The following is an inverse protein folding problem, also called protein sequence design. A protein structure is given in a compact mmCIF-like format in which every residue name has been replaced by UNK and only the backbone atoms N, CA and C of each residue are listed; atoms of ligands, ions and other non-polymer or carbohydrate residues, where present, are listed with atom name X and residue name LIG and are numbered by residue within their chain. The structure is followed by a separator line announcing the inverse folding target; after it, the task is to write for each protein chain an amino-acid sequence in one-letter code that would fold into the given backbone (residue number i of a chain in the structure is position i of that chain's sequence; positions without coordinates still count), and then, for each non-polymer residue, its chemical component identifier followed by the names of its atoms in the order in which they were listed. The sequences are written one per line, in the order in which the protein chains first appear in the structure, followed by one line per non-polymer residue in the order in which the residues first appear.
data_IF_201186550966
#
_entry.id   IF_201186550966
#
_cell.length_a   1.000
_cell.length_b   1.000
_cell.length_c   1.000
_cell.angle_alpha   90.00
_cell.angle_beta   90.00
_cell.angle_gamma   90.00
#
_symmetry.space_group_name_H-M   'P 1'
#
loop_
_entity.id
_entity.type
_entity.pdbx_description
1 polymer ?
#
# COMPACT_ATOMS: atom_id res chain seq x y z
N UNK A 1 26.07 2.72 9.36
CA UNK A 1 25.06 2.61 10.61
C UNK A 1 23.87 3.94 10.33
N UNK A 2 22.73 3.58 10.50
CA UNK A 2 21.44 4.29 10.04
C UNK A 2 21.13 5.12 11.48
N UNK A 3 20.56 5.78 11.16
CA UNK A 3 20.21 6.88 12.30
C UNK A 3 18.85 7.94 11.88
N UNK A 4 17.92 7.89 12.34
CA UNK A 4 16.92 8.79 12.37
C UNK A 4 17.27 10.31 12.82
N UNK A 5 17.02 10.98 11.97
CA UNK A 5 17.46 12.37 12.20
C UNK A 5 16.58 13.45 12.39
N UNK A 6 17.15 14.10 13.37
CA UNK A 6 16.49 14.73 14.23
C UNK A 6 15.86 16.07 13.84
N UNK A 7 16.91 17.19 13.25
CA UNK A 7 17.10 17.85 12.44
C UNK A 7 16.62 17.63 10.91
N UNK A 8 15.26 17.78 10.63
CA UNK A 8 15.18 17.25 8.98
C UNK A 8 15.61 17.94 8.03
N UNK A 9 15.90 19.61 8.66
CA UNK A 9 16.08 20.45 7.72
C UNK A 9 17.54 19.83 7.02
N UNK A 10 18.31 19.50 7.62
CA UNK A 10 19.74 19.06 7.45
C UNK A 10 19.22 18.20 5.45
N UNK A 11 18.27 17.35 5.37
CA UNK A 11 18.24 16.45 4.48
C UNK A 11 17.41 16.79 3.72
N UNK A 12 16.59 18.27 3.83
CA UNK A 12 15.50 18.87 2.78
C UNK A 12 16.44 19.32 1.94
N UNK A 13 17.47 19.59 1.62
CA UNK A 13 17.91 19.77 -0.03
C UNK A 13 18.05 19.02 -0.93
N UNK A 14 18.52 17.07 -0.06
CA UNK A 14 18.42 15.98 -1.12
C UNK A 14 17.00 15.70 -1.59
N UNK A 15 15.88 16.53 -0.97
CA UNK A 15 14.60 15.68 -1.60
C UNK A 15 14.26 17.07 -2.36
N UNK A 16 15.02 18.10 -2.60
CA UNK A 16 14.99 18.81 -3.85
C UNK A 16 14.46 18.12 -5.50
N UNK A 17 12.72 18.66 -5.54
CA UNK A 17 12.85 18.18 -7.27
C UNK A 17 12.40 16.88 -7.12
N UNK A 18 11.92 16.02 -6.32
CA UNK A 18 11.43 15.01 -5.71
C UNK A 18 9.90 14.94 -4.93
N UNK A 19 8.87 15.35 -5.92
CA UNK A 19 7.54 16.25 -5.56
C UNK A 19 6.37 14.93 -5.17
N UNK A 20 6.89 14.71 -4.25
CA UNK A 20 6.29 13.77 -3.25
C UNK A 20 5.89 14.50 -1.74
N UNK A 21 4.39 14.45 -1.73
CA UNK A 21 3.85 15.23 -0.50
C UNK A 21 4.41 14.06 1.04
N UNK A 22 4.32 12.93 0.76
CA UNK A 22 4.90 12.25 2.50
C UNK A 22 5.88 12.60 2.25
N UNK A 23 6.89 13.01 1.18
CA UNK A 23 8.40 13.57 2.12
C UNK A 23 8.32 14.82 2.85
N UNK A 24 6.95 15.70 2.32
CA UNK A 24 6.62 16.96 3.10
C UNK A 24 6.42 16.42 4.80
N UNK A 25 5.65 15.41 4.67
CA UNK A 25 5.31 14.86 6.09
C UNK A 25 6.19 14.53 7.24
N UNK A 26 6.94 13.77 6.46
CA UNK A 26 8.13 13.15 6.54
C UNK A 26 9.63 14.73 7.21
N UNK A 27 9.21 15.47 6.47
CA UNK A 27 10.45 16.62 6.83
C UNK A 27 9.43 17.68 7.76
N UNK A 28 8.09 17.72 8.02
CA UNK A 28 7.96 18.74 9.26
C UNK A 28 7.62 17.78 10.68
N UNK A 29 7.44 16.52 10.15
CA UNK A 29 8.02 15.61 11.70
C UNK A 29 6.37 15.45 12.18
N UNK A 30 5.23 15.04 11.14
CA UNK A 30 4.05 15.11 11.05
C UNK A 30 3.93 13.61 10.96
N UNK A 31 2.76 12.83 11.62
CA UNK A 31 2.18 11.73 11.48
C UNK A 31 2.94 10.55 11.60
N UNK A 32 4.02 10.40 12.30
CA UNK A 32 5.21 9.21 12.76
C UNK A 32 5.99 9.53 11.90
N UNK A 33 5.96 10.78 10.16
CA UNK A 33 6.99 10.81 9.79
C UNK A 33 8.85 10.79 10.10
N UNK A 34 9.35 10.05 9.52
CA UNK A 34 10.71 10.10 10.01
C UNK A 34 11.62 10.55 8.78
N UNK A 35 13.02 10.67 8.76
CA UNK A 35 14.15 10.71 8.14
C UNK A 35 15.31 10.09 8.24
N UNK A 36 15.72 9.02 7.72
CA UNK A 36 16.75 8.45 7.93
C UNK A 36 18.11 8.57 7.45
N UNK A 37 19.19 8.08 7.94
CA UNK A 37 20.56 9.07 7.33
C UNK A 37 21.63 8.17 7.46
N UNK A 38 22.57 8.18 6.99
CA UNK A 38 24.11 7.45 7.56
C UNK A 38 24.83 8.98 7.73
N UNK A 39 24.77 9.75 7.77
CA UNK A 39 25.32 10.92 8.25
C UNK A 39 24.66 12.01 9.15
N UNK A 40 24.42 12.31 10.22
CA UNK A 40 23.58 13.29 11.32
C UNK A 40 23.97 14.52 10.83
N UNK A 41 25.39 15.01 10.52
CA UNK A 41 26.08 16.23 10.39
C UNK A 41 25.97 16.72 8.86
N UNK A 42 26.21 15.98 7.79
CA UNK A 42 25.98 16.41 6.50
C UNK A 42 26.01 15.27 5.68
N UNK A 43 24.30 15.17 5.94
CA UNK A 43 23.51 14.06 5.10
C UNK A 43 24.04 13.91 3.45
N UNK A 44 24.05 13.11 2.43
CA UNK A 44 24.61 12.63 1.49
C UNK A 44 23.75 11.99 0.77
N UNK A 45 23.13 11.09 1.56
CA UNK A 45 21.72 10.02 1.24
C UNK A 45 20.70 10.28 2.61
N UNK A 46 19.22 10.28 1.91
CA UNK A 46 18.37 10.20 3.19
C UNK A 46 17.14 9.32 2.42
N UNK A 47 16.35 8.51 3.42
CA UNK A 47 15.31 7.76 3.54
C UNK A 47 14.31 8.77 4.10
N UNK A 48 12.98 9.15 3.80
CA UNK A 48 12.00 9.54 3.96
C UNK A 48 11.23 8.51 4.01
N UNK A 49 10.13 8.56 5.55
CA UNK A 49 9.63 7.37 5.73
C UNK A 49 8.06 7.50 6.63
N UNK A 50 6.77 7.54 5.88
CA UNK A 50 5.65 7.65 6.68
C UNK A 50 4.72 7.22 5.97
N UNK A 51 3.57 6.34 6.79
CA UNK A 51 3.06 5.09 6.86
C UNK A 51 3.80 3.99 5.82
N UNK A 52 3.27 3.50 4.76
CA UNK A 52 4.62 2.29 4.45
C UNK A 52 5.77 2.98 3.25
N UNK A 53 5.94 4.32 3.07
CA UNK A 53 6.20 4.39 1.68
C UNK A 53 8.23 5.07 2.55
N UNK A 54 8.98 4.58 1.44
CA UNK A 54 10.42 4.79 1.91
C UNK A 54 10.61 5.69 0.50
N UNK A 55 11.07 6.69 0.42
CA UNK A 55 11.24 7.75 -0.59
C UNK A 55 12.60 7.73 -0.18
N UNK A 56 14.03 7.55 -1.14
CA UNK A 56 15.08 7.37 -1.33
C UNK A 56 15.64 8.96 -1.94
N UNK A 57 16.52 9.81 -1.13
CA UNK A 57 16.91 10.96 -2.14
C UNK A 57 18.35 11.00 -1.92
N UNK A 58 19.35 11.92 -2.55
CA UNK A 58 20.72 11.61 -2.70
C UNK A 58 21.44 11.08 -3.39
N UNK A 59 22.18 10.51 -3.06
CA UNK A 59 23.73 9.42 -3.14
C UNK A 59 23.21 8.66 -3.02
N UNK A 60 23.28 7.49 -4.07
CA UNK A 60 22.91 6.31 -3.28
C UNK A 60 23.55 5.41 -2.40
N UNK A 61 22.98 5.11 -1.61
CA UNK A 61 23.73 4.34 -0.13
C UNK A 61 23.39 3.24 -0.31
N UNK A 62 24.20 1.71 0.14
CA UNK A 62 23.89 0.41 0.54
C UNK A 62 23.60 0.43 2.00
N UNK A 63 23.63 1.20 3.42
CA UNK A 63 23.25 0.85 3.98
C UNK A 63 22.29 0.94 3.92
N UNK A 64 21.68 2.41 3.50
CA UNK A 64 20.16 3.20 3.41
C UNK A 64 19.17 1.87 2.85
N UNK A 65 19.48 1.03 1.11
CA UNK A 65 18.85 0.39 0.70
C UNK A 65 18.67 -0.70 0.99
N UNK A 66 19.69 -1.52 2.27
CA UNK A 66 19.56 -2.42 2.69
C UNK A 66 18.59 -2.56 3.90
N UNK A 67 18.41 -1.15 4.38
CA UNK A 67 17.40 -0.60 5.56
C UNK A 67 16.15 -0.51 5.07
N UNK A 68 14.91 -1.63 5.75
CA UNK A 68 13.64 -1.76 5.90
C UNK A 68 13.18 -1.03 7.21
N UNK A 69 12.52 -0.08 7.34
CA UNK A 69 12.03 0.83 8.65
C UNK A 69 11.26 0.15 9.68
N UNK A 70 10.14 -0.69 8.34
CA UNK A 70 9.64 -1.16 9.52
C UNK A 70 8.75 -2.82 8.92
N UNK A 71 8.06 -3.86 9.13
CA UNK A 71 8.20 -4.94 8.96
C UNK A 71 7.81 -5.17 7.13
N UNK A 72 6.76 -4.09 6.52
CA UNK A 72 6.66 -4.11 5.47
C UNK A 72 7.13 -2.65 5.06
N UNK A 73 7.22 -1.93 3.92
CA UNK A 73 7.51 -0.96 3.05
C UNK A 73 7.60 -0.65 1.56
N UNK A 74 6.99 0.20 0.81
CA UNK A 74 7.29 0.67 -0.31
C UNK A 74 8.40 1.76 -0.83
N UNK A 75 9.41 0.97 -1.28
CA UNK A 75 10.65 1.46 -1.24
C UNK A 75 10.86 2.28 -2.80
N UNK A 76 10.91 3.44 -2.91
CA UNK A 76 10.41 4.41 -4.18
C UNK A 76 12.36 5.28 -4.10
N UNK A 77 12.59 4.60 -5.27
CA UNK A 77 14.07 5.10 -5.66
C UNK A 77 13.81 5.96 -6.84
N UNK A 78 14.56 7.55 -6.33
CA UNK A 78 14.54 8.81 -7.54
C UNK A 78 15.16 8.20 -8.63
N UNK A 79 15.82 7.36 -8.64
CA UNK A 79 16.31 6.94 -10.11
C UNK A 79 17.41 5.45 -10.37
N UNK A 80 17.49 5.45 -11.23
CA UNK A 80 18.00 3.90 -11.64
C UNK A 80 19.19 3.42 -10.99
N UNK A 81 19.78 4.73 -10.02
CA UNK A 81 21.25 4.06 -9.36
C UNK A 81 20.74 3.45 -8.29
N UNK A 82 19.67 3.99 -7.59
CA UNK A 82 18.93 3.82 -6.29
C UNK A 82 18.25 2.25 -6.65
N UNK A 83 17.36 2.08 -7.97
CA UNK A 83 16.82 0.92 -8.41
C UNK A 83 17.48 -0.18 -8.41
N UNK A 84 18.54 -0.22 -9.08
CA UNK A 84 19.81 -1.39 -9.17
C UNK A 84 20.08 -1.59 -7.50
N UNK A 85 20.50 -1.07 -6.39
CA UNK A 85 20.73 -1.13 -4.94
C UNK A 85 19.56 -1.78 -4.51
N UNK A 86 18.34 -1.29 -4.54
CA UNK A 86 17.20 -2.15 -4.13
C UNK A 86 16.80 -3.60 -4.61
N UNK A 87 17.21 -3.72 -5.81
CA UNK A 87 16.79 -4.87 -6.49
C UNK A 87 17.65 -5.67 -5.59
N UNK A 88 19.00 -5.53 -5.82
CA UNK A 88 20.40 -6.11 -5.41
C UNK A 88 20.57 -6.36 -3.53
N UNK A 89 19.28 -5.69 -2.89
CA UNK A 89 19.23 -5.89 -1.32
C UNK A 89 17.92 -7.28 -1.18
N UNK A 90 17.16 -6.81 -2.36
CA UNK A 90 15.73 -7.20 -2.20
C UNK A 90 14.94 -7.52 -3.45
N UNK A 91 15.98 -8.43 -4.22
CA UNK A 91 15.57 -9.37 -5.39
C UNK A 91 14.19 -9.82 -5.61
N UNK A 92 13.32 -10.38 -4.64
CA UNK A 92 12.47 -10.80 -4.39
C UNK A 92 11.06 -9.53 -4.43
N UNK A 93 11.41 -8.46 -4.07
CA UNK A 93 10.46 -7.43 -3.64
C UNK A 93 9.74 -7.12 -4.90
N UNK A 94 8.43 -7.17 -4.99
CA UNK A 94 7.12 -7.06 -5.78
C UNK A 94 7.45 -5.39 -6.39
N UNK A 95 7.73 -5.81 -7.89
CA UNK A 95 8.06 -4.29 -8.41
C UNK A 95 6.51 -3.91 -9.30
N UNK A 96 5.98 -3.03 -8.54
CA UNK A 96 4.68 -2.12 -8.98
C UNK A 96 4.74 -1.04 -9.94
N UNK A 97 4.47 -0.74 -10.45
CA UNK A 97 3.94 1.07 -11.53
C UNK A 97 3.33 1.80 -10.63
N UNK A 98 3.84 2.98 -10.13
CA UNK A 98 2.71 4.39 -10.10
C UNK A 98 2.64 5.19 -10.50
N UNK A 99 1.57 5.67 -10.29
CA UNK A 99 1.61 7.06 -11.47
C UNK A 99 1.30 8.01 -10.92
N UNK A 100 2.35 8.95 -10.87
CA UNK A 100 2.51 10.47 -10.05
C UNK A 100 1.85 11.28 -10.79
N UNK A 101 0.90 12.31 -10.25
CA UNK A 101 0.05 13.46 -10.39
C UNK A 101 0.67 14.35 -10.36
N UNK A 102 0.44 16.05 -11.38
CA UNK A 102 0.96 17.36 -10.92
C UNK A 102 0.55 18.17 -9.96
N UNK A 103 1.64 18.76 -9.25
CA UNK A 103 1.32 19.69 -7.87
C UNK A 103 0.11 20.50 -8.08
N UNK A 104 -0.23 20.80 -9.46
CA UNK A 104 -1.29 22.22 -9.74
C UNK A 104 -2.30 21.18 -10.24
N UNK A 105 -3.48 20.54 -9.60
CA UNK A 105 -4.60 20.29 -9.89
C UNK A 105 -5.34 21.80 -10.54
N UNK A 106 -6.04 21.22 -11.91
CA UNK A 106 -7.36 22.56 -12.32
C UNK A 106 -8.51 21.97 -11.48
N UNK A 107 -8.91 21.81 -10.36
CA UNK A 107 -10.08 21.65 -9.96
C UNK A 107 -11.71 23.08 -10.53
N UNK A 108 -12.28 22.57 -11.13
CA UNK A 108 -13.80 22.82 -11.27
C UNK A 108 -14.25 22.32 -10.35
N UNK A 109 -14.60 23.13 -9.47
CA UNK A 109 -15.61 23.80 -8.61
C UNK A 109 -16.84 23.29 -8.95
N UNK A 110 -17.45 23.85 -9.74
CA UNK A 110 -18.94 23.83 -10.34
C UNK A 110 -19.07 21.96 -10.82
N UNK A 111 -18.13 21.67 -11.59
CA UNK A 111 -17.48 20.35 -12.38
C UNK A 111 -18.04 19.13 -10.81
N UNK A 112 -16.94 19.53 -9.48
CA UNK A 112 -17.04 18.71 -8.75
C UNK A 112 -17.99 18.40 -7.60
N UNK A 113 -18.58 19.76 -7.71
CA UNK A 113 -20.06 20.18 -7.13
C UNK A 113 -21.26 19.00 -7.66
N UNK A 114 -21.12 19.18 -9.45
CA UNK A 114 -22.04 18.35 -10.10
C UNK A 114 -21.82 16.16 -9.55
N UNK A 115 -20.65 16.67 -8.98
CA UNK A 115 -20.21 15.21 -8.86
C UNK A 115 -21.15 14.48 -7.39
N UNK A 116 -21.04 15.36 -6.73
CA UNK A 116 -21.80 14.78 -5.28
C UNK A 116 -23.22 15.02 -5.55
N UNK A 117 -24.00 16.03 -6.26
CA UNK A 117 -25.38 16.20 -6.60
C UNK A 117 -25.98 14.91 -7.19
N UNK A 118 -24.91 14.67 -8.11
CA UNK A 118 -25.08 13.23 -8.92
C UNK A 118 -25.44 11.69 -7.82
N UNK A 119 -25.08 12.22 -6.52
CA UNK A 119 -25.09 10.69 -6.10
C UNK A 119 -26.59 9.58 -5.96
N UNK A 120 -26.63 8.19 -6.27
CA UNK A 120 -28.05 7.73 -6.17
C UNK A 120 -28.68 7.81 -5.28
N UNK A 121 -29.94 7.46 -5.48
CA UNK A 121 -31.20 7.43 -4.54
C UNK A 121 -30.45 6.57 -3.32
N UNK A 122 -31.18 6.60 -2.14
CA UNK A 122 -30.77 5.09 -1.45
C UNK A 122 -28.87 5.66 -0.59
N UNK A 123 -28.27 6.35 -1.53
CA UNK A 123 -26.88 6.56 -0.70
C UNK A 123 -26.75 8.22 0.28
N UNK A 124 -25.79 8.25 0.90
CA UNK A 124 -25.78 9.64 2.19
C UNK A 124 -24.75 9.81 2.04
N UNK A 125 -23.66 10.73 1.70
CA UNK A 125 -22.89 11.82 1.55
C UNK A 125 -22.63 11.98 3.21
N UNK A 126 -21.63 11.98 4.25
CA UNK A 126 -21.06 12.46 5.03
C UNK A 126 -19.72 12.52 5.45
N UNK A 127 -19.39 12.98 6.04
CA UNK A 127 -17.92 13.61 6.63
C UNK A 127 -17.99 13.00 7.91
N UNK A 128 -16.65 12.19 7.50
CA UNK A 128 -15.70 12.02 8.86
C UNK A 128 -16.01 12.33 10.36
N UNK A 129 -16.85 12.09 10.50
CA UNK A 129 -16.40 12.34 12.79
C UNK A 129 -16.32 11.61 13.10
N UNK A 130 -16.57 11.57 14.79
CA UNK A 130 -16.16 10.63 15.85
C UNK A 130 -16.46 9.25 15.66
N UNK A 131 -18.03 9.21 15.19
CA UNK A 131 -18.21 7.86 15.13
C UNK A 131 -18.20 7.31 14.26
N UNK A 132 -18.61 8.17 12.70
CA UNK A 132 -17.64 7.39 11.69
C UNK A 132 -16.39 6.95 11.70
N UNK A 133 -15.37 7.42 11.78
CA UNK A 133 -14.21 6.92 12.55
C UNK A 133 -13.90 5.47 13.29
N UNK A 134 -14.72 5.28 14.41
CA UNK A 134 -14.73 4.22 15.18
C UNK A 134 -15.47 2.70 14.09
N UNK A 135 -16.17 3.37 13.20
CA UNK A 135 -16.82 2.24 12.04
C UNK A 135 -15.44 1.79 11.05
N UNK A 136 -14.91 3.20 10.17
CA UNK A 136 -13.96 2.65 9.32
C UNK A 136 -12.64 1.96 10.28
N UNK A 137 -12.25 2.15 11.55
CA UNK A 137 -11.10 2.03 12.22
C UNK A 137 -11.38 -0.01 12.40
N UNK A 138 -12.38 -0.29 12.58
CA UNK A 138 -13.11 -1.63 12.55
C UNK A 138 -13.20 -2.62 11.51
N UNK A 139 -13.59 -1.69 10.48
CA UNK A 139 -13.70 -2.46 8.94
C UNK A 139 -12.96 -2.44 8.30
N UNK A 140 -12.36 -3.99 8.09
CA UNK A 140 -11.16 -4.27 7.48
C UNK A 140 -10.96 -4.21 5.76
N UNK A 141 -12.09 -3.49 4.74
CA UNK A 141 -11.90 -2.84 3.97
C UNK A 141 -12.02 -1.07 3.78
N UNK A 142 -12.01 -0.54 4.97
CA UNK A 142 -11.75 0.55 4.96
C UNK A 142 -11.13 1.14 6.19
N UNK A 143 -11.00 0.39 6.90
CA UNK A 143 -9.56 1.06 7.90
C UNK A 143 -8.43 1.93 7.79
N UNK A 144 -7.62 1.95 6.49
CA UNK A 144 -6.59 2.45 5.96
C UNK A 144 -6.80 3.94 5.75
N UNK A 145 -8.19 4.22 5.61
CA UNK A 145 -8.79 5.28 5.85
C UNK A 145 -8.62 6.33 6.56
N UNK A 146 -8.08 5.77 8.06
CA UNK A 146 -8.01 6.51 9.14
C UNK A 146 -6.80 5.90 10.04
N UNK A 147 -6.08 4.92 9.69
CA UNK A 147 -5.31 3.97 10.26
C UNK A 147 -3.75 4.24 10.64
N UNK A 148 -3.67 5.24 9.62
CA UNK A 148 -1.74 5.89 9.24
C UNK A 148 -2.01 7.06 10.41
N UNK A 149 -3.00 7.26 11.16
CA UNK A 149 -2.90 8.29 12.25
C UNK A 149 -2.85 7.55 13.50
N UNK A 150 -2.13 8.26 14.34
CA UNK A 150 -1.55 8.00 16.04
C UNK A 150 -2.62 7.91 16.58
N UNK A 151 -4.15 8.22 16.62
CA UNK A 151 -4.98 8.50 17.38
C UNK A 151 -6.34 9.18 16.42
N UNK A 152 -7.45 8.57 16.83
CA UNK A 152 -8.61 9.33 16.28
C UNK A 152 -8.46 11.19 16.57
N UNK A 153 -7.91 11.48 17.83
CA UNK A 153 -7.93 12.64 18.05
C UNK A 153 -7.26 13.19 17.45
N UNK A 154 -5.86 12.81 16.81
CA UNK A 154 -5.15 12.87 15.71
C UNK A 154 -5.91 13.59 14.42
N UNK A 155 -6.97 12.46 14.29
CA UNK A 155 -7.08 12.07 12.68
C UNK A 155 -8.15 13.54 12.99
N UNK A 156 -8.90 13.73 13.73
CA UNK A 156 -10.15 15.00 13.98
C UNK A 156 -9.25 16.06 13.82
N UNK A 157 -8.52 16.05 14.41
CA UNK A 157 -7.83 17.97 14.51
C UNK A 157 -7.39 18.01 13.06
N UNK A 158 -6.48 17.08 12.73
CA UNK A 158 -5.63 17.29 11.20
C UNK A 158 -6.04 16.90 10.13
N UNK A 159 -6.81 15.20 10.06
CA UNK A 159 -7.32 14.30 8.91
C UNK A 159 -8.42 15.12 8.40
N UNK A 160 -9.27 14.66 7.05
CA UNK A 160 -10.04 15.43 6.61
C UNK A 160 -10.74 13.86 5.75
N UNK A 161 -12.35 13.54 5.79
CA UNK A 161 -12.64 12.94 4.81
C UNK A 161 -14.17 13.08 4.58
N UNK A 162 -14.67 11.78 3.54
CA UNK A 162 -15.96 11.92 3.29
C UNK A 162 -16.17 10.50 3.22
N UNK A 163 -17.15 9.78 3.63
CA UNK A 163 -17.77 8.51 3.00
C UNK A 163 -18.87 8.42 2.36
N UNK A 164 -19.01 7.43 1.66
CA UNK A 164 -20.74 7.58 1.14
C UNK A 164 -20.85 6.15 2.02
N UNK A 165 -22.57 6.26 2.95
CA UNK A 165 -23.22 5.11 3.36
C UNK A 165 -24.65 4.56 2.36
N UNK A 166 -24.95 3.36 2.71
CA UNK A 166 -25.89 2.65 2.26
C UNK A 166 -26.34 2.12 2.94
N UNK A 167 -27.53 2.28 3.47
CA UNK A 167 -28.42 1.33 4.63
C UNK A 167 -27.87 0.76 6.08
N UNK A 168 -27.11 2.28 6.40
CA UNK A 168 -26.38 2.30 7.41
C UNK A 168 -24.71 1.75 7.26
N UNK A 169 -24.00 1.07 6.51
CA UNK A 169 -22.74 0.80 6.18
C UNK A 169 -22.22 1.93 5.75
N UNK A 170 -20.93 1.56 5.41
CA UNK A 170 -19.98 2.22 4.41
C UNK A 170 -19.56 1.67 3.30
N UNK A 171 -19.48 1.84 2.23
CA UNK A 171 -19.84 1.41 1.21
C UNK A 171 -18.71 2.31 0.05
N UNK A 172 -18.23 3.53 0.28
CA UNK A 172 -17.15 4.03 -0.57
C UNK A 172 -16.52 5.36 0.69
N UNK A 173 -15.08 5.73 0.72
CA UNK A 173 -14.81 6.27 1.90
C UNK A 173 -13.63 6.87 0.99
N UNK A 174 -13.12 8.51 1.16
CA UNK A 174 -11.83 9.37 0.80
C UNK A 174 -11.71 10.14 1.88
N UNK A 175 -9.87 9.75 1.90
CA UNK A 175 -9.90 10.18 3.32
C UNK A 175 -7.93 11.06 3.02
N UNK A 176 -7.78 11.61 4.09
CA UNK A 176 -6.00 12.24 4.01
C UNK A 176 -5.44 10.63 4.26
N UNK A 177 -4.40 10.16 3.48
CA UNK A 177 -3.71 9.41 3.51
C UNK A 177 -2.67 9.93 4.36
N UNK A 178 -1.99 10.93 4.22
CA UNK A 178 -0.92 11.41 5.16
C UNK A 178 -1.69 13.23 4.43
N UNK A 179 -1.08 13.65 5.62
CA UNK A 179 -1.04 15.07 5.75
C UNK A 179 0.19 15.85 6.35
N UNK A 180 0.34 17.05 5.40
CA UNK A 180 1.14 18.21 6.06
C UNK A 180 0.97 19.43 6.24
N UNK A 181 1.64 20.71 6.25
CA UNK A 181 1.36 21.93 7.01
C UNK A 181 0.51 22.61 5.68
N UNK A 182 0.60 22.28 4.42
CA UNK A 182 -0.05 23.02 3.43
C UNK A 182 -1.31 22.23 2.22
N UNK A 183 -1.57 20.39 2.70
CA UNK A 183 -2.34 19.54 1.85
C UNK A 183 -2.39 18.76 2.73
N UNK A 184 -2.94 17.81 1.59
CA UNK A 184 -2.88 16.26 2.19
C UNK A 184 -2.64 15.50 1.09
N UNK A 185 -2.42 13.76 0.84
CA UNK A 185 -2.70 13.10 0.18
C UNK A 185 -3.81 12.14 0.33
N UNK A 186 -4.40 12.01 -1.04
CA UNK A 186 -5.97 11.90 -1.06
C UNK A 186 -5.85 9.73 -1.17
N UNK A 187 -6.49 8.84 -0.09
CA UNK A 187 -7.06 7.74 -0.40
C UNK A 187 -8.15 7.67 -0.80
N UNK A 188 -8.54 6.50 -1.68
CA UNK A 188 -10.22 6.16 -1.95
C UNK A 188 -9.98 4.78 -2.18
N UNK A 189 -11.35 4.32 -1.45
CA UNK A 189 -11.88 3.19 -1.61
C UNK A 189 -13.25 2.78 -1.84
N UNK A 190 -13.74 1.91 -2.33
CA UNK A 190 -14.78 1.88 -2.71
C UNK A 190 -15.24 -0.11 -2.85
N UNK A 191 -16.42 -0.22 -2.08
CA UNK A 191 -16.48 -1.54 -1.90
C UNK A 191 -17.09 -2.49 -3.03
N UNK A 192 -16.03 -3.95 -3.24
CA UNK A 192 -16.07 -4.46 -4.31
C UNK A 192 -17.94 -4.32 -5.32
N UNK A 193 -18.53 -4.50 -4.59
CA UNK A 193 -20.31 -4.53 -4.87
C UNK A 193 -20.76 -3.72 -5.58
N UNK A 194 -20.19 -2.47 -4.67
CA UNK A 194 -20.36 -1.34 -4.99
C UNK A 194 -20.14 0.19 -5.95
N UNK A 195 -18.79 -0.91 -6.67
CA UNK A 195 -17.76 -0.42 -7.90
C UNK A 195 -18.90 0.05 -8.85
N UNK A 196 -18.55 1.18 -9.79
CA UNK A 196 -19.28 1.95 -10.82
C UNK A 196 -20.37 2.38 -10.89
N UNK A 197 -20.61 2.77 -9.48
CA UNK A 197 -21.93 3.57 -9.28
C UNK A 197 -21.59 5.18 -9.27
N UNK A 198 -20.42 5.40 -9.10
CA UNK A 198 -19.48 7.02 -9.07
C UNK A 198 -19.25 7.27 -7.99
N UNK A 199 -19.74 6.12 -6.70
CA UNK A 199 -19.72 7.00 -5.30
C UNK A 199 -17.95 7.45 -5.24
N UNK A 200 -16.82 6.90 -5.63
CA UNK A 200 -15.77 7.21 -5.41
C UNK A 200 -15.40 8.33 -5.86
N UNK A 201 -16.14 8.66 -7.25
CA UNK A 201 -16.18 10.27 -7.43
C UNK A 201 -16.99 11.14 -6.89
N UNK A 202 -17.73 10.68 -5.94
CA UNK A 202 -18.50 11.80 -4.74
C UNK A 202 -17.74 11.54 -3.59
N UNK A 203 -17.23 11.08 -3.19
CA UNK A 203 -16.45 10.85 -2.16
C UNK A 203 -15.51 12.02 -2.10
N UNK A 204 -14.37 11.69 -3.17
CA UNK A 204 -13.28 12.30 -3.78
C UNK A 204 -13.31 13.78 -4.07
N UNK A 205 -14.47 14.31 -5.29
CA UNK A 205 -15.41 15.25 -4.81
C UNK A 205 -15.29 15.94 -3.61
N UNK A 206 -15.87 15.56 -2.70
CA UNK A 206 -15.78 16.09 -1.47
C UNK A 206 -15.22 16.33 -0.79
N UNK A 207 -14.05 15.63 -0.49
CA UNK A 207 -12.94 15.95 -0.19
C UNK A 207 -11.84 17.19 -0.74
N UNK A 208 -12.11 16.97 -2.06
CA UNK A 208 -10.81 18.24 -2.51
C UNK A 208 -11.52 19.10 -2.36
N UNK A 209 -13.09 19.85 -2.61
CA UNK A 209 -13.79 21.07 -2.76
C UNK A 209 -13.42 21.41 -1.02
N UNK A 210 -13.28 20.03 0.06
CA UNK A 210 -13.30 20.76 1.58
C UNK A 210 -11.72 21.20 1.70
N UNK A 211 -10.58 20.74 0.89
CA UNK A 211 -9.80 20.64 1.03
C UNK A 211 -9.52 22.41 0.35
N UNK A 212 -10.04 22.64 -1.02
CA UNK A 212 -9.82 24.10 -1.37
C UNK A 212 -10.68 24.92 -0.65
N UNK A 213 -11.83 24.85 -0.28
CA UNK A 213 -12.60 25.44 1.21
C UNK A 213 -11.50 26.24 2.19
N UNK A 214 -10.32 25.16 2.79
CA UNK A 214 -9.81 25.39 3.69
C UNK A 214 -8.08 26.09 2.97
N UNK A 215 -8.00 26.28 1.86
CA UNK A 215 -6.84 26.92 0.97
C UNK A 215 -5.53 25.64 1.51
N UNK A 216 -6.02 24.18 1.53
CA UNK A 216 -5.22 23.21 1.24
C UNK A 216 -4.81 22.41 0.02
N UNK A 217 -3.99 22.02 -0.18
CA UNK A 217 -3.42 21.51 -1.25
C UNK A 217 -3.89 19.72 -1.74
N UNK A 218 -4.93 19.92 -2.15
CA UNK A 218 -5.21 17.79 -2.21
C UNK A 218 -3.93 17.46 -3.19
N UNK A 219 -3.68 16.37 -2.76
CA UNK A 219 -2.61 15.63 -3.44
C UNK A 219 -2.69 14.19 -3.86
N UNK A 220 -2.21 13.86 -4.69
CA UNK A 220 -2.56 12.30 -5.04
C UNK A 220 -1.65 11.07 -5.92
N UNK A 221 -1.44 9.95 -5.31
CA UNK A 221 -0.45 9.18 -6.10
C UNK A 221 -1.54 8.09 -6.69
N UNK A 222 -1.52 7.60 -7.75
CA UNK A 222 -2.38 6.45 -7.93
C UNK A 222 -1.91 5.33 -8.13
N UNK A 223 -1.88 4.58 -7.30
CA UNK A 223 -1.50 3.05 -7.26
C UNK A 223 -1.76 1.91 -8.53
N UNK A 224 -3.17 2.34 -9.46
CA UNK A 224 -3.23 1.96 -10.55
C UNK A 224 -3.90 2.87 -11.51
N UNK A 225 -4.10 2.13 -12.84
CA UNK A 225 -4.49 2.70 -14.08
C UNK A 225 -5.99 3.37 -13.97
N UNK A 226 -6.94 2.69 -12.60
CA UNK A 226 -8.40 2.82 -12.59
C UNK A 226 -8.50 4.07 -11.47
N UNK A 227 -7.25 4.01 -10.63
CA UNK A 227 -7.47 5.10 -9.37
C UNK A 227 -6.47 6.70 -10.13
N UNK A 228 -5.84 6.66 -11.46
CA UNK A 228 -5.06 7.44 -12.30
C UNK A 228 -6.43 8.30 -13.07
N UNK A 229 -7.49 7.42 -13.82
CA UNK A 229 -8.56 7.60 -14.89
C UNK A 229 -9.68 8.56 -13.73
N UNK A 230 -9.45 7.82 -12.21
CA UNK A 230 -10.99 8.65 -11.50
C UNK A 230 -10.09 10.10 -11.22
N UNK A 231 -8.92 10.24 -10.46
CA UNK A 231 -8.16 11.16 -10.42
C UNK A 231 -8.34 12.08 -11.55
N UNK A 232 -7.63 12.13 -13.03
CA UNK A 232 -8.20 12.42 -14.28
C UNK A 232 -9.47 13.45 -14.13
N UNK A 233 -10.47 12.20 -13.88
CA UNK A 233 -12.10 12.67 -13.97
C UNK A 233 -12.30 14.08 -13.01
N UNK A 234 -11.40 13.82 -11.57
CA UNK A 234 -11.58 14.91 -10.47
C UNK A 234 -11.00 16.06 -10.89
N UNK A 235 -9.79 15.95 -11.92
CA UNK A 235 -9.52 17.43 -12.23
C UNK A 235 -7.63 17.42 -12.08
N UNK A 236 -7.27 16.35 -11.39
CA UNK A 236 -5.77 16.18 -11.52
C UNK A 236 -5.24 15.78 -13.13
N UNK A 237 -3.87 16.00 -13.57
CA UNK A 237 -3.31 15.80 -14.48
C UNK A 237 -2.00 14.85 -14.13
N UNK A 238 -1.83 13.64 -15.07
CA UNK A 238 -1.25 12.87 -15.31
C UNK A 238 0.50 13.78 -15.38
N UNK A 239 1.62 13.38 -14.42
CA UNK A 239 3.20 13.44 -14.52
C UNK A 239 3.82 12.41 -15.68
N UNK A 240 4.33 11.15 -14.57
CA UNK A 240 4.55 10.35 -15.08
C UNK A 240 4.52 9.26 -14.43
N UNK A 241 5.54 7.88 -14.34
CA UNK A 241 5.41 6.75 -13.97
C UNK A 241 6.56 6.59 -13.14
N UNK A 242 6.08 5.99 -11.99
CA UNK A 242 7.80 5.51 -11.48
C UNK A 242 7.43 4.35 -10.95
N UNK A 243 8.38 3.39 -10.51
CA UNK A 243 8.38 2.49 -10.08
C UNK A 243 8.59 2.76 -8.45
N UNK A 244 7.91 1.61 -7.78
CA UNK A 244 7.81 1.06 -6.07
C UNK A 244 7.94 -0.66 -5.88
N UNK A 245 8.65 -0.56 -4.99
CA UNK A 245 9.33 -1.96 -4.59
C UNK A 245 8.90 -1.91 -2.81
N UNK A 246 7.82 -3.37 -3.67
CA UNK A 246 7.13 -3.70 -2.33
C UNK A 246 7.91 -4.59 -1.27
N UNK A 247 8.49 -4.20 0.28
CA UNK A 247 9.22 -5.25 0.66
C UNK A 247 8.70 -5.78 1.88
N UNK A 248 8.37 -7.03 2.17
CA UNK A 248 7.80 -7.56 3.05
C UNK A 248 8.37 -7.75 4.19
N UNK A 249 7.37 -8.23 5.15
CA UNK A 249 7.49 -9.30 6.60
C UNK A 249 8.59 -9.98 6.43
N UNK A 250 8.00 -10.80 5.60
CA UNK A 250 8.11 -12.04 5.19
C UNK A 250 9.66 -12.24 4.71
N UNK A 251 10.32 -11.49 4.44
CA UNK A 251 12.09 -11.33 4.61
C UNK A 251 12.84 -11.74 4.86
N UNK A 252 12.36 -10.78 6.13
CA UNK A 252 13.06 -11.05 7.51
C UNK A 252 13.12 -12.89 7.78
N UNK A 253 12.34 -13.51 7.82
CA UNK A 253 12.12 -14.92 7.97
C UNK A 253 12.37 -15.60 7.04
N UNK A 254 12.82 -15.31 5.67
CA UNK A 254 13.51 -16.18 4.54
C UNK A 254 14.87 -17.17 4.86
N UNK A 255 14.77 -18.29 4.25
CA UNK A 255 15.90 -18.88 4.62
C UNK A 255 16.62 -18.64 3.53
N UNK A 256 18.01 -18.44 3.62
CA UNK A 256 18.69 -18.56 2.58
C UNK A 256 19.36 -19.53 1.44
N UNK A 257 19.60 -20.11 1.99
CA UNK A 257 19.85 -21.68 1.94
C UNK A 257 19.23 -22.69 2.22
N UNK A 258 17.75 -22.97 1.66
CA UNK A 258 16.89 -23.55 2.09
C UNK A 258 17.22 -25.17 1.52
N UNK A 259 17.06 -26.10 2.82
CA UNK A 259 17.24 -27.82 1.99
C UNK A 259 16.21 -28.17 0.50
N UNK A 260 16.16 -27.99 -0.78
CA UNK A 260 15.27 -28.04 -1.53
C UNK A 260 14.82 -29.70 -2.25
N UNK A 261 15.81 -30.99 -1.50
CA UNK A 261 15.54 -31.93 -2.10
C UNK A 261 14.05 -32.69 -1.72
N UNK A 262 13.34 -32.29 -1.26
CA UNK A 262 11.91 -32.78 -0.70
C UNK A 262 11.00 -32.03 -1.64
N UNK A 263 11.44 -30.63 -2.51
CA UNK A 263 10.32 -29.66 -3.01
C UNK A 263 9.57 -30.39 -4.31
N UNK A 264 10.10 -31.24 -4.81
CA UNK A 264 9.42 -32.37 -6.18
C UNK A 264 8.48 -32.64 -5.38
N UNK A 265 8.26 -33.47 -4.02
CA UNK A 265 7.76 -34.46 -3.65
C UNK A 265 6.77 -33.54 -3.39
N UNK A 266 6.26 -32.36 -3.18
CA UNK A 266 5.67 -31.29 -2.41
C UNK A 266 4.71 -30.71 -3.67
N UNK A 267 5.24 -31.38 -4.68
CA UNK A 267 4.40 -30.31 -6.19
C UNK A 267 3.10 -31.60 -6.12
N UNK A 268 2.18 -30.71 -6.90
CA UNK A 268 0.28 -31.50 -6.97
C UNK A 268 -0.37 -30.43 -6.31
N UNK A 269 -1.80 -31.28 -6.93
CA UNK A 269 -2.78 -30.70 -6.54
C UNK A 269 -3.50 -30.75 -5.26
N UNK A 270 -4.41 -29.70 -4.49
CA UNK A 270 -4.67 -30.75 -3.30
C UNK A 270 -5.95 -29.76 -3.14
N UNK A 271 -7.18 -29.90 -2.14
CA UNK A 271 -8.13 -29.89 -1.85
C UNK A 271 -8.35 -29.54 -0.27
N UNK A 272 -8.77 -28.21 0.20
CA UNK A 272 -9.05 -28.31 1.82
C UNK A 272 -10.37 -29.14 2.70
N UNK A 273 -9.93 -29.44 3.32
CA UNK A 273 -10.62 -30.51 3.89
C UNK A 273 -11.95 -29.59 4.57
N UNK A 274 -12.04 -28.50 4.06
CA UNK A 274 -13.19 -27.82 5.15
C UNK A 274 -14.50 -27.35 3.87
N UNK A 275 -15.59 -26.70 3.84
CA UNK A 275 -16.53 -26.41 3.71
C UNK A 275 -16.50 -25.63 1.82
N UNK A 276 -15.34 -25.23 1.79
CA UNK A 276 -15.46 -24.62 0.69
C UNK A 276 -14.68 -24.78 -0.21
N UNK A 277 -14.21 -26.11 -0.54
CA UNK A 277 -13.33 -27.08 -1.28
C UNK A 277 -12.48 -26.30 -2.59
N UNK A 278 -11.70 -25.21 -1.27
CA UNK A 278 -10.98 -24.27 -2.46
C UNK A 278 -9.81 -25.49 -2.92
N UNK A 279 -9.21 -25.54 -4.15
CA UNK A 279 -8.17 -26.25 -4.75
C UNK A 279 -7.62 -25.34 -5.00
N UNK A 280 -6.00 -25.66 -5.20
CA UNK A 280 -4.81 -24.83 -5.11
C UNK A 280 -3.62 -26.10 -5.60
N UNK A 281 -3.10 -25.74 -5.99
CA UNK A 281 -1.66 -26.09 -7.11
C UNK A 281 -0.67 -25.81 -6.27
N UNK A 282 0.42 -26.77 -6.05
CA UNK A 282 1.93 -26.31 -5.68
C UNK A 282 2.66 -27.07 -7.25
N UNK A 283 3.15 -26.04 -6.94
CA UNK A 283 4.41 -26.10 -8.58
C UNK A 283 5.69 -25.55 -8.35
N UNK A 284 6.68 -26.39 -8.87
CA UNK A 284 8.12 -25.78 -8.88
C UNK A 284 8.21 -24.75 -10.39
N UNK A 285 9.17 -24.45 -10.16
CA UNK A 285 9.39 -23.53 -11.25
C UNK A 285 10.64 -22.55 -11.10
N UNK A 286 11.91 -22.73 -11.82
CA UNK A 286 13.09 -22.46 -11.55
C UNK A 286 13.57 -22.30 -10.35
N UNK A 287 13.14 -23.31 -9.72
CA UNK A 287 13.80 -24.04 -8.20
C UNK A 287 12.97 -23.81 -6.97
N UNK A 288 12.16 -22.33 -7.45
CA UNK A 288 11.34 -22.10 -6.33
C UNK A 288 10.04 -22.53 -6.60
N UNK A 289 8.99 -22.90 -5.05
CA UNK A 289 7.98 -23.19 -4.83
C UNK A 289 7.21 -22.19 -5.36
N UNK A 290 5.57 -22.46 -5.74
CA UNK A 290 4.38 -21.52 -6.07
C UNK A 290 3.17 -22.24 -5.51
N UNK A 291 2.14 -21.60 -4.56
CA UNK A 291 1.04 -21.53 -4.87
C UNK A 291 0.15 -21.56 -6.21
N UNK A 292 -0.80 -22.29 -6.76
CA UNK A 292 -1.66 -21.54 -8.07
C UNK A 292 -3.29 -22.24 -7.78
N UNK A 293 -3.94 -21.21 -7.81
CA UNK A 293 -5.32 -21.16 -7.56
C UNK A 293 -6.38 -20.40 -8.56
N UNK A 294 -7.34 -20.14 -8.85
CA UNK A 294 -8.01 -19.74 -9.10
C UNK A 294 -8.33 -18.16 -8.86
N UNK A 295 -8.04 -17.24 -9.28
CA UNK A 295 -8.49 -16.08 -9.08
C UNK A 295 -10.23 -15.82 -8.92
N UNK A 296 -10.29 -14.26 -8.51
CA UNK A 296 -11.91 -14.40 -8.58
C UNK A 296 -12.36 -14.61 -10.03
N UNK A 297 -11.53 -13.91 -10.98
CA UNK A 297 -12.65 -13.79 -12.91
C UNK A 297 -11.78 -14.72 -13.18
N UNK A 298 -11.54 -16.25 -12.55
CA UNK A 298 -11.18 -17.36 -13.30
C UNK A 298 -9.73 -17.17 -13.81
N UNK A 299 -9.28 -16.22 -13.86
CA UNK A 299 -7.30 -16.26 -14.23
C UNK A 299 -6.88 -16.85 -12.73
N UNK A 300 -5.48 -18.11 -13.37
CA UNK A 300 -5.01 -18.77 -12.42
C UNK A 300 -4.17 -17.24 -11.90
N UNK A 301 -3.98 -17.29 -10.57
CA UNK A 301 -3.18 -16.81 -9.97
C UNK A 301 -2.00 -17.23 -9.08
N UNK A 302 -0.72 -16.84 -9.21
CA UNK A 302 0.37 -18.02 -8.63
C UNK A 302 0.65 -16.72 -7.60
N UNK A 303 1.09 -17.75 -6.21
CA UNK A 303 2.11 -17.07 -5.20
C UNK A 303 3.22 -17.49 -4.98
N UNK A 304 4.46 -16.95 -5.53
CA UNK A 304 5.82 -17.60 -4.41
C UNK A 304 5.62 -17.73 -3.33
N UNK A 305 6.13 -19.23 -2.98
CA UNK A 305 6.46 -19.52 -1.34
C UNK A 305 7.91 -19.24 -1.17
N UNK A 306 7.88 -18.19 0.03
CA UNK A 306 9.47 -18.15 0.56
C UNK A 306 9.31 -19.38 1.70
N UNK A 307 10.72 -19.55 1.74
CA UNK A 307 10.53 -20.88 3.08
C UNK A 307 11.51 -19.97 4.38
N UNK A 308 10.66 -20.57 5.19
CA UNK A 308 10.70 -19.79 6.20
C UNK A 308 10.77 -20.61 7.65
N UNK A 309 11.00 -21.84 7.51
CA UNK A 309 11.05 -23.14 8.55
C UNK A 309 11.47 -24.34 7.73
N UNK A 310 11.82 -25.38 7.97
CA UNK A 310 12.26 -26.84 7.72
C UNK A 310 10.22 -27.23 7.28
N UNK A 311 10.29 -27.18 6.02
CA UNK A 311 8.94 -27.44 5.65
C UNK A 311 7.96 -26.53 5.77
N UNK A 312 8.29 -25.42 6.06
CA UNK A 312 7.61 -24.43 6.10
C UNK A 312 7.32 -23.01 5.14
N UNK A 313 6.55 -22.70 4.65
CA UNK A 313 6.68 -21.87 3.48
C UNK A 313 5.46 -20.54 3.46
N UNK A 314 5.76 -19.34 4.14
CA UNK A 314 4.63 -18.28 3.72
C UNK A 314 4.44 -17.05 2.82
N UNK A 315 4.13 -16.86 2.51
CA UNK A 315 3.73 -16.00 1.09
C UNK A 315 4.18 -14.36 1.47
N UNK A 316 4.32 -13.44 0.90
CA UNK A 316 3.87 -11.95 0.50
C UNK A 316 2.79 -11.92 0.87
N UNK A 317 2.09 -10.52 1.78
CA UNK A 317 0.70 -10.07 2.02
C UNK A 317 -0.03 -10.93 2.65
N UNK A 318 0.29 -12.22 3.46
CA UNK A 318 -0.14 -12.90 4.31
C UNK A 318 0.42 -13.22 5.13
N UNK A 319 -0.46 -13.47 6.43
CA UNK A 319 0.12 -14.22 7.73
C UNK A 319 0.14 -16.02 7.45
N UNK A 320 -0.38 -16.19 6.54
CA UNK A 320 -0.66 -17.44 5.80
C UNK A 320 1.04 -18.36 6.23
N UNK A 321 0.61 -19.35 6.71
CA UNK A 321 1.72 -20.83 6.10
C UNK A 321 1.42 -21.85 5.79
N UNK A 322 2.48 -22.13 4.97
CA UNK A 322 1.76 -23.61 4.00
C UNK A 322 3.10 -24.86 5.15
N UNK A 323 2.35 -25.80 5.14
CA UNK A 323 3.38 -26.96 6.32
C UNK A 323 3.20 -28.18 5.11
N UNK A 324 4.11 -28.11 5.09
CA UNK A 324 4.63 -29.94 4.54
C UNK A 324 5.02 -30.93 5.37
N UNK A 325 3.88 -31.85 6.53
CA UNK A 325 4.43 -32.59 6.87
C UNK A 325 3.56 -34.15 7.33
N UNK A 326 4.29 -35.18 7.46
CA UNK A 326 3.81 -36.71 7.46
C UNK A 326 3.18 -36.75 5.94
N UNK A 327 3.93 -36.72 4.66
CA UNK A 327 2.89 -36.68 3.79
C UNK A 327 1.51 -35.59 3.96
N UNK A 328 1.06 -35.13 4.34
CA UNK A 328 0.17 -34.09 4.55
C UNK A 328 0.85 -32.75 4.33
N UNK A 329 -0.18 -31.88 3.67
CA UNK A 329 -0.44 -30.30 3.53
C UNK A 329 -1.01 -29.45 4.38
N UNK A 330 -1.03 -28.83 5.16
CA UNK A 330 -1.71 -28.19 6.09
C UNK A 330 -1.54 -26.20 5.94
N UNK A 331 -2.40 -25.84 6.00
CA UNK A 331 -2.37 -24.41 5.51
C UNK A 331 -3.78 -23.44 6.64
N UNK A 332 -3.00 -23.12 7.67
CA UNK A 332 -3.75 -22.42 9.03
C UNK A 332 -4.17 -23.60 9.77
N UNK A 333 -3.38 -24.19 9.81
CA UNK A 333 -3.93 -25.71 10.70
C UNK A 333 -5.03 -26.66 9.99
N UNK A 334 -5.24 -26.15 8.61
CA UNK A 334 -5.99 -27.14 7.97
C UNK A 334 -5.17 -27.73 7.25
N UNK A 335 -5.94 -29.32 7.42
CA UNK A 335 -5.44 -30.34 6.28
C UNK A 335 -5.75 -30.44 5.08
N UNK A 336 -4.79 -30.15 3.93
CA UNK A 336 -5.26 -30.56 3.04
C UNK A 336 -4.70 -32.04 2.13
N UNK A 337 -5.90 -32.38 1.55
CA UNK A 337 -5.91 -33.50 0.67
C UNK A 337 -5.16 -33.56 -0.57
N UNK A 338 -4.25 -34.56 -0.87
CA UNK A 338 -3.75 -33.92 -2.45
C UNK A 338 -4.81 -34.96 -3.18
N UNK A 339 -5.10 -34.38 -4.28
CA UNK A 339 -6.10 -35.00 -5.36
C UNK A 339 -5.66 -35.96 -5.92
N UNK A 340 -5.93 -37.18 -6.49
CA UNK A 340 -4.99 -37.93 -7.54
C UNK A 340 -5.70 -37.41 -9.01
N UNK A 341 -5.08 -36.93 -9.70
CA UNK A 341 -5.00 -36.78 -11.01
C UNK A 341 -5.69 -37.68 -12.00
#
# INVERSE_FOLDING_TARGET
MIFELKDTKKAAPLFEGLHDSLIQTCLEGLMGGKIYVTDTEAPRSALAFVAEFAYFAGEPDRELAAFKPQGYAGMVPPDDCWAQLIEEYWPDADKTTRYALKKDGKFDRKKLESFIAAIPDGYELKRIDGDIYDMLIKDEDFDDSVSHFESKEQYLDMGRGFVVMKDGEIVSAASSYTVYSKGLDIQIDTAEAERRKGLATTTGAALILSCLEDGLAPRWDAANTDSLHLAEKLGFEFSHEYLCYWVDAIFDRVIKDPDRSLWDSFCGRYEMENESRKAFAILLKDGDLYCAFSGKDGDPLELKLFPVGENVFGFMWADDEIVFKDGALIVNNIKCNRTKD
#
